data_IF_061233180474
#
_entry.id   IF_061233180474
#
_cell.length_a   1.000
_cell.length_b   1.000
_cell.length_c   1.000
_cell.angle_alpha   90.00
_cell.angle_beta   90.00
_cell.angle_gamma   90.00
#
_symmetry.space_group_name_H-M   'P 1'
#
loop_
_entity.id
_entity.type
_entity.pdbx_description
1 polymer ?
#
# COMPACT_ATOMS: atom_id res chain seq x y z
N UNK A 1 9.70 2.49 -20.31
CA UNK A 1 8.89 3.16 -19.44
C UNK A 1 8.50 2.48 -18.64
N UNK A 2 8.37 2.28 -16.96
CA UNK A 2 8.18 1.31 -16.51
C UNK A 2 6.84 1.55 -16.13
N UNK A 3 6.00 0.17 -15.85
CA UNK A 3 4.10 0.87 -15.63
C UNK A 3 4.46 1.51 -14.04
N UNK A 4 3.05 2.29 -13.95
CA UNK A 4 2.75 2.60 -12.33
C UNK A 4 2.25 1.43 -11.70
N UNK A 5 2.83 1.53 -10.38
CA UNK A 5 1.88 0.84 -9.53
C UNK A 5 0.92 1.04 -8.89
N UNK A 6 0.59 -0.31 -9.22
CA UNK A 6 -1.02 -0.47 -8.42
C UNK A 6 -1.01 -0.26 -7.11
N UNK A 7 -2.28 0.58 -6.68
CA UNK A 7 -2.55 1.45 -5.37
C UNK A 7 -4.60 0.66 -5.08
N UNK A 8 -3.99 0.35 -4.02
CA UNK A 8 -5.67 0.08 -3.26
C UNK A 8 -5.62 1.13 -2.31
N UNK A 9 -6.92 1.97 -1.95
CA UNK A 9 -7.26 3.00 -1.11
C UNK A 9 -8.31 2.19 -0.36
N UNK A 10 -8.04 2.56 1.06
CA UNK A 10 -9.52 1.94 2.21
C UNK A 10 -9.34 3.18 2.80
N UNK A 11 -10.79 3.67 3.45
CA UNK A 11 -11.51 4.59 3.62
C UNK A 11 -11.89 5.51 2.82
N UNK A 12 -13.31 5.93 2.81
CA UNK A 12 -13.97 6.78 1.82
C UNK A 12 -14.43 8.16 2.79
N UNK A 13 -14.41 9.48 2.23
CA UNK A 13 -14.36 10.55 2.39
C UNK A 13 -13.57 10.88 3.98
N UNK A 14 -12.45 10.82 3.84
CA UNK A 14 -11.09 10.79 5.04
C UNK A 14 -10.70 12.75 4.72
N UNK A 15 -10.56 13.48 5.86
CA UNK A 15 -9.96 14.63 5.26
C UNK A 15 -8.26 14.77 5.16
N UNK A 16 -7.56 13.50 5.70
CA UNK A 16 -6.72 12.90 5.31
C UNK A 16 -6.28 11.78 4.91
N UNK A 17 -5.20 11.77 4.22
CA UNK A 17 -4.28 10.49 4.15
C UNK A 17 -2.90 9.97 4.08
N UNK A 18 -2.87 8.72 4.26
CA UNK A 18 -1.41 8.14 4.46
C UNK A 18 -1.26 7.09 3.78
N UNK A 19 0.10 7.32 2.88
CA UNK A 19 0.60 6.34 1.65
C UNK A 19 0.99 5.33 2.27
N UNK A 20 1.28 3.96 2.19
CA UNK A 20 1.29 2.81 2.94
C UNK A 20 2.39 2.20 1.81
N UNK A 21 3.47 1.62 2.10
CA UNK A 21 4.63 0.95 1.26
C UNK A 21 4.78 -0.05 2.31
N UNK A 22 4.44 -1.25 1.95
CA UNK A 22 4.28 -2.80 3.07
C UNK A 22 5.93 -3.05 2.99
N UNK A 23 6.06 -3.65 3.96
CA UNK A 23 7.51 -4.32 4.29
C UNK A 23 7.89 -5.46 3.15
N UNK A 24 8.71 -6.64 3.72
CA UNK A 24 9.04 -7.73 3.25
C UNK A 24 10.10 -7.62 2.37
N UNK A 25 11.17 -6.40 2.64
CA UNK A 25 12.65 -6.48 2.20
C UNK A 25 13.09 -5.90 0.99
N UNK A 26 11.93 -5.25 0.10
CA UNK A 26 11.77 -5.09 -0.92
C UNK A 26 12.08 -6.59 -2.03
N UNK A 27 11.54 -7.62 -1.78
CA UNK A 27 11.67 -9.00 -2.69
C UNK A 27 9.93 -9.84 -1.78
N UNK A 28 9.65 -9.61 -1.21
CA UNK A 28 8.11 -10.12 -0.60
C UNK A 28 6.81 -9.27 -0.29
N UNK A 29 5.61 -9.73 -0.26
CA UNK A 29 4.89 -8.96 -0.05
C UNK A 29 3.82 -8.17 -1.08
N UNK A 30 2.81 -8.38 -0.88
CA UNK A 30 1.92 -7.48 -1.68
C UNK A 30 0.38 -6.87 -1.28
N UNK A 31 -0.40 -6.44 -1.99
CA UNK A 31 -1.83 -5.76 -1.74
C UNK A 31 -2.84 -7.13 -0.84
N UNK A 32 -2.42 -7.81 -1.19
CA UNK A 32 -3.07 -9.30 -0.39
C UNK A 32 -3.03 -9.42 1.19
N UNK A 33 -1.44 -9.75 1.10
CA UNK A 33 -0.98 -9.75 2.23
C UNK A 33 -0.51 -8.94 3.18
N UNK A 34 -1.29 -7.40 2.97
CA UNK A 34 -1.63 -6.12 3.36
C UNK A 34 -2.96 -6.13 3.95
N UNK A 35 -3.67 -6.24 3.19
CA UNK A 35 -4.97 -6.28 3.16
C UNK A 35 -6.03 -5.63 4.86
N UNK A 36 -6.08 -6.98 5.04
CA UNK A 36 -6.23 -6.67 6.94
C UNK A 36 -5.79 -5.65 7.83
N UNK A 37 -4.44 -5.33 7.65
CA UNK A 37 -3.74 -3.99 8.32
C UNK A 37 -4.48 -2.86 7.82
N UNK A 38 -4.43 -2.38 6.36
CA UNK A 38 -4.29 -1.32 5.70
C UNK A 38 -5.74 -1.19 6.01
N UNK A 39 -6.89 -1.70 6.18
CA UNK A 39 -8.30 -2.21 6.36
C UNK A 39 -8.67 -1.62 7.97
N UNK A 40 -7.35 -2.42 8.76
CA UNK A 40 -7.36 -2.01 10.25
C UNK A 40 -7.04 -0.40 10.63
N UNK A 41 -5.53 0.11 9.83
CA UNK A 41 -5.35 1.87 9.70
C UNK A 41 -6.84 2.43 9.59
N UNK A 42 -6.94 2.28 8.50
CA UNK A 42 -8.19 3.15 8.03
C UNK A 42 -9.20 3.70 8.50
N UNK A 43 -9.83 2.55 9.74
CA UNK A 43 -11.16 2.55 10.52
C UNK A 43 -10.47 2.67 11.71
N UNK A 44 -9.32 2.42 12.29
CA UNK A 44 -8.91 3.12 13.33
C UNK A 44 -7.88 4.08 13.78
N UNK A 45 -7.31 4.93 12.42
CA UNK A 45 -6.78 6.83 11.99
C UNK A 45 -7.74 7.54 11.59
N UNK A 46 -9.14 7.23 11.05
CA UNK A 46 -10.04 7.66 10.49
C UNK A 46 -9.64 7.83 8.93
N UNK A 47 -7.57 7.92 8.94
CA UNK A 47 -7.54 8.69 7.63
C UNK A 47 -7.94 6.98 6.15
N UNK A 48 -7.17 8.00 5.20
CA UNK A 48 -7.65 7.10 3.92
C UNK A 48 -6.40 6.80 3.53
N UNK A 49 -5.67 5.30 3.62
CA UNK A 49 -4.92 4.60 3.49
C UNK A 49 -4.76 4.16 1.91
N UNK A 50 -3.68 4.65 1.19
CA UNK A 50 -3.46 4.43 -0.21
C UNK A 50 -2.17 3.03 -0.07
N UNK A 51 -2.43 2.23 0.21
CA UNK A 51 -1.68 1.40 -0.10
C UNK A 51 -0.87 0.73 -1.63
N UNK A 52 0.71 1.06 -1.64
CA UNK A 52 1.47 0.64 -2.98
C UNK A 52 1.50 -0.48 -3.25
N UNK A 53 1.46 -1.19 -3.81
CA UNK A 53 1.87 -2.53 -4.51
C UNK A 53 3.53 -2.21 -4.67
N UNK A 54 4.56 -2.72 -4.12
CA UNK A 54 5.72 -1.98 -4.00
C UNK A 54 6.61 -2.95 -5.75
N UNK A 55 7.20 -2.45 -6.66
CA UNK A 55 8.08 -2.84 -7.21
C UNK A 55 8.71 -3.81 -6.20
N UNK A 56 9.08 -5.52 -6.73
CA UNK A 56 9.98 -6.43 -6.00
C UNK A 56 11.43 -6.19 -6.90
N UNK A 57 12.37 -6.62 -6.03
CA UNK A 57 13.64 -7.07 -6.57
C UNK A 57 13.60 -8.44 -6.53
N UNK A 58 14.60 -9.28 -7.55
CA UNK A 58 15.17 -8.33 -8.46
C UNK A 58 14.71 -7.65 -10.16
N UNK A 59 13.06 -7.75 -10.41
CA UNK A 59 12.73 -7.62 -11.61
C UNK A 59 12.57 -5.75 -11.57
N UNK A 60 12.83 -4.96 -10.47
CA UNK A 60 13.11 -3.77 -10.15
C UNK A 60 13.73 -3.15 -9.87
N UNK A 61 15.38 -2.85 -10.43
CA UNK A 61 15.94 -2.11 -9.61
C UNK A 61 15.52 -1.08 -9.17
N UNK A 62 16.20 -0.12 -8.38
CA UNK A 62 16.02 1.69 -8.02
C UNK A 62 15.95 2.88 -8.65
#
# INVERSE_FOLDING_TARGET
RQPSPRIRVYGESAEAAVVFFHGGRFFSGDLETHDPLCRSLAAQSGCAIAAVDNRLAPEHRW
#
